data_IF_855745046827
#
_entry.id   IF_855745046827
#
_cell.length_a   1.000
_cell.length_b   1.000
_cell.length_c   1.000
_cell.angle_alpha   90.00
_cell.angle_beta   90.00
_cell.angle_gamma   90.00
#
_symmetry.space_group_name_H-M   'P 1'
#
loop_
_entity.id
_entity.type
_entity.pdbx_description
1 polymer ?
#
# COMPACT_ATOMS: atom_id res chain seq x y z
N UNK A 1 -5.94 -3.43 18.51
CA UNK A 1 -6.04 -2.62 18.90
C UNK A 1 -6.67 -2.48 20.79
N UNK A 2 -7.36 -3.29 21.12
CA UNK A 2 -7.49 -3.38 22.60
C UNK A 2 -5.84 -3.94 23.20
N UNK A 3 -5.55 -5.50 22.56
CA UNK A 3 -4.36 -5.22 23.24
C UNK A 3 -3.48 -4.24 23.38
N UNK A 4 -2.94 -4.22 22.45
CA UNK A 4 -2.37 -2.53 22.17
C UNK A 4 -2.67 -1.71 23.31
N UNK A 5 -3.83 -1.07 23.67
CA UNK A 5 -4.38 -0.41 24.56
C UNK A 5 -3.92 -1.06 25.99
N UNK A 6 -4.31 -2.08 26.24
CA UNK A 6 -4.17 -2.92 27.44
C UNK A 6 -2.27 -2.92 27.96
N UNK A 7 -1.47 -3.25 26.52
CA UNK A 7 0.04 -3.33 26.72
C UNK A 7 0.39 -1.55 27.07
N UNK A 8 0.10 -0.75 26.80
CA UNK A 8 0.35 0.98 26.50
C UNK A 8 0.19 0.81 28.20
N UNK A 9 -1.09 0.43 28.90
CA UNK A 9 -1.41 0.79 30.11
C UNK A 9 -0.54 -0.04 31.25
N UNK A 10 -0.51 -1.09 30.77
CA UNK A 10 0.41 -2.28 31.85
C UNK A 10 2.09 -1.83 31.70
N UNK A 11 2.67 -1.01 30.77
CA UNK A 11 3.57 -0.49 30.39
C UNK A 11 3.97 0.75 31.79
N UNK A 12 2.92 1.35 31.33
CA UNK A 12 3.18 2.60 32.33
C UNK A 12 2.44 2.62 33.78
N UNK A 13 1.75 1.50 34.17
CA UNK A 13 1.51 0.94 35.35
C UNK A 13 3.15 0.81 36.19
N UNK A 14 3.65 -0.38 35.23
CA UNK A 14 4.75 -0.77 35.15
C UNK A 14 5.95 -0.02 35.67
N UNK A 15 6.16 1.11 34.69
CA UNK A 15 6.68 2.35 35.04
C UNK A 15 6.68 2.93 36.46
N UNK A 16 5.33 2.93 36.85
CA UNK A 16 4.98 4.18 37.51
C UNK A 16 5.47 3.05 38.76
N UNK A 17 4.72 2.13 38.92
CA UNK A 17 5.31 1.10 40.14
C UNK A 17 6.85 0.96 40.44
N UNK A 18 7.87 0.95 39.55
CA UNK A 18 9.39 1.11 39.22
C UNK A 18 10.32 2.67 39.80
N UNK A 19 9.12 3.80 38.99
CA UNK A 19 9.76 4.87 39.51
C UNK A 19 9.42 5.28 41.17
N UNK A 20 8.37 4.40 42.13
CA UNK A 20 8.00 4.93 43.28
C UNK A 20 8.66 4.19 44.15
N UNK A 21 9.17 3.01 43.40
CA UNK A 21 10.06 2.10 44.46
C UNK A 21 11.65 2.51 44.48
N UNK A 22 12.15 3.38 43.39
CA UNK A 22 13.28 4.12 42.92
C UNK A 22 13.14 5.29 43.77
N UNK A 23 11.59 6.12 44.06
CA UNK A 23 12.65 7.23 44.87
C UNK A 23 12.07 6.75 46.46
N UNK A 24 11.32 5.68 46.71
CA UNK A 24 11.63 4.99 48.04
C UNK A 24 12.72 4.54 48.90
N UNK A 25 13.60 3.79 47.59
CA UNK A 25 14.93 3.44 47.81
C UNK A 25 16.24 4.36 47.88
N UNK A 26 15.88 5.91 47.17
CA UNK A 26 16.67 7.14 47.57
C UNK A 26 16.92 7.35 48.77
N UNK A 27 15.72 7.19 49.49
CA UNK A 27 15.44 7.75 50.98
C UNK A 27 14.77 9.05 50.98
N UNK A 28 14.45 9.44 50.01
CA UNK A 28 13.30 10.35 50.00
C UNK A 28 12.63 10.91 50.90
N UNK A 29 12.34 11.90 51.06
CA UNK A 29 10.87 12.12 52.27
C UNK A 29 9.27 11.75 51.38
N UNK A 30 8.74 11.39 52.45
CA UNK A 30 7.27 11.36 52.23
C UNK A 30 6.55 12.06 51.85
N UNK A 31 6.85 13.78 51.80
CA UNK A 31 6.85 14.84 51.08
C UNK A 31 7.04 14.87 49.54
N UNK A 32 8.10 14.73 49.64
CA UNK A 32 9.07 14.93 47.94
C UNK A 32 8.11 13.81 47.03
N UNK A 33 8.29 12.45 47.66
CA UNK A 33 7.06 11.17 46.70
C UNK A 33 5.71 11.47 46.76
N UNK A 34 5.10 11.91 47.21
CA UNK A 34 4.01 12.87 47.01
C UNK A 34 3.74 13.63 46.32
N UNK A 35 4.52 14.47 46.47
CA UNK A 35 4.42 15.46 45.05
C UNK A 35 4.55 15.14 44.11
N UNK A 36 6.31 14.02 43.78
CA UNK A 36 6.27 13.81 42.36
C UNK A 36 5.18 12.79 41.95
N UNK A 37 4.44 12.15 42.93
CA UNK A 37 2.62 11.16 42.60
C UNK A 37 2.00 11.87 42.15
N UNK A 38 2.24 13.36 42.79
CA UNK A 38 1.06 14.33 42.39
C UNK A 38 1.18 14.88 41.34
N UNK A 39 2.43 14.63 40.72
CA UNK A 39 2.71 15.35 39.65
C UNK A 39 2.84 14.44 38.08
N UNK A 40 2.35 13.12 38.28
CA UNK A 40 2.59 12.31 37.56
C UNK A 40 1.13 12.27 36.54
N UNK A 41 1.18 12.94 35.13
CA UNK A 41 0.18 12.56 34.13
C UNK A 41 0.01 11.41 34.18
N UNK A 42 -1.55 11.70 33.41
CA UNK A 42 -2.05 10.44 32.84
C UNK A 42 -1.79 9.76 31.37
N UNK A 43 -1.48 8.85 30.84
CA UNK A 43 -0.86 8.41 29.55
C UNK A 43 -2.05 8.92 28.54
N UNK A 44 -1.49 9.76 27.81
CA UNK A 44 -2.57 10.06 26.85
C UNK A 44 -2.41 9.26 25.78
N UNK A 45 -3.95 8.93 25.45
CA UNK A 45 -4.32 8.34 24.24
C UNK A 45 -4.49 9.01 23.18
N UNK A 46 -4.01 8.54 22.09
CA UNK A 46 -4.26 9.36 20.83
C UNK A 46 -5.13 8.73 19.78
N UNK A 47 -5.74 9.32 18.71
CA UNK A 47 -6.40 8.97 17.69
C UNK A 47 -5.56 7.31 17.14
N UNK A 48 -4.03 7.70 17.10
CA UNK A 48 -3.64 6.80 16.18
C UNK A 48 -3.83 5.16 17.13
N UNK A 49 -3.87 5.14 18.63
CA UNK A 49 -3.89 4.01 19.16
C UNK A 49 -5.25 3.44 18.96
N UNK A 50 -6.66 4.06 18.71
CA UNK A 50 -7.62 3.21 18.65
C UNK A 50 -7.98 3.17 16.55
N UNK A 51 -7.12 3.29 16.01
CA UNK A 51 -6.90 2.96 14.66
C UNK A 51 -6.16 1.70 14.45
N UNK A 52 -6.84 0.71 13.64
CA UNK A 52 -6.58 -0.56 13.62
C UNK A 52 -4.94 -0.26 12.76
N UNK A 53 -3.92 -0.85 12.99
CA UNK A 53 -2.96 -0.87 11.80
C UNK A 53 -2.92 -1.61 10.95
N UNK A 54 -2.90 -0.26 9.96
CA UNK A 54 -2.40 -1.07 8.01
C UNK A 54 -1.02 -1.54 8.43
N UNK A 55 -1.28 -2.85 8.29
CA UNK A 55 -0.06 -3.69 7.66
C UNK A 55 0.86 -2.92 6.48
N UNK A 56 1.89 -2.24 6.89
CA UNK A 56 2.74 -2.02 5.35
C UNK A 56 2.84 -3.05 4.97
N UNK A 57 2.27 -3.23 3.28
CA UNK A 57 2.49 -4.62 2.16
C UNK A 57 4.09 -4.23 2.05
N UNK A 58 5.03 -5.33 2.74
CA UNK A 58 6.12 -5.22 2.15
C UNK A 58 6.12 -6.07 0.90
N UNK A 59 6.31 -5.00 -0.58
CA UNK A 59 6.74 -6.06 -1.62
C UNK A 59 8.02 -6.80 -1.77
N UNK A 60 7.33 -8.22 -2.55
CA UNK A 60 7.91 -9.22 -2.82
C UNK A 60 8.40 -8.92 -4.19
N UNK A 61 9.82 -8.88 -4.89
CA UNK A 61 10.10 -8.95 -5.71
C UNK A 61 9.68 -9.92 -6.64
N UNK A 62 9.48 -9.51 -8.16
CA UNK A 62 8.77 -10.06 -8.57
C UNK A 62 8.94 -11.63 -9.54
N UNK A 63 10.29 -11.52 -8.90
CA UNK A 63 11.63 -13.11 -9.43
C UNK A 63 11.31 -14.05 -7.96
N UNK A 64 10.30 -13.71 -6.75
CA UNK A 64 10.74 -14.26 -6.38
C UNK A 64 9.82 -14.40 -5.74
N UNK A 65 8.14 -14.40 -6.61
CA UNK A 65 6.99 -14.40 -5.93
C UNK A 65 6.32 -15.70 -6.98
N UNK A 66 5.28 -16.04 -6.61
CA UNK A 66 4.34 -17.03 -6.83
C UNK A 66 3.94 -16.85 -8.38
N UNK A 67 4.18 -18.09 -9.28
CA UNK A 67 4.56 -17.83 -10.56
C UNK A 67 2.76 -18.45 -10.90
N UNK A 68 1.79 -18.61 -9.88
CA UNK A 68 0.57 -18.53 -9.66
C UNK A 68 -0.83 -17.72 -10.06
N UNK A 69 -1.62 -17.60 -10.53
CA UNK A 69 -2.83 -16.77 -11.03
C UNK A 69 -3.52 -16.55 -9.50
N UNK A 70 -3.89 -15.81 -9.40
CA UNK A 70 -4.92 -15.51 -8.39
C UNK A 70 -6.42 -15.69 -8.50
N UNK A 71 -7.42 -15.26 -7.89
CA UNK A 71 -8.79 -15.42 -8.65
C UNK A 71 -9.12 -13.99 -9.03
N UNK A 72 -8.18 -12.97 -9.41
CA UNK A 72 -8.32 -12.14 -10.18
C UNK A 72 -7.41 -12.47 -11.81
N UNK A 73 -7.25 -13.62 -12.02
CA UNK A 73 -6.14 -13.88 -12.91
C UNK A 73 -4.59 -13.02 -13.00
N UNK A 74 -4.38 -11.69 -11.84
CA UNK A 74 -2.80 -12.00 -11.46
C UNK A 74 -1.95 -12.11 -10.99
N UNK A 75 -0.72 -12.36 -11.20
CA UNK A 75 0.18 -12.56 -10.08
C UNK A 75 0.33 -12.97 -9.39
N UNK A 76 0.18 -13.94 -8.29
CA UNK A 76 -0.09 -14.26 -6.46
C UNK A 76 1.42 -13.41 -6.14
N UNK A 77 0.89 -12.54 -5.21
CA UNK A 77 1.89 -11.49 -4.89
C UNK A 77 2.89 -12.23 -3.72
N UNK A 78 2.23 -13.53 -3.07
CA UNK A 78 3.02 -14.15 -2.16
C UNK A 78 4.63 -14.58 -2.83
N UNK A 79 5.78 -14.99 -1.55
CA UNK A 79 6.71 -15.46 -1.80
C UNK A 79 6.67 -17.07 -2.15
N UNK A 80 7.18 -17.57 -3.57
CA UNK A 80 7.55 -18.64 -3.62
C UNK A 80 7.77 -19.27 -2.84
N UNK A 81 8.02 -20.99 -2.23
CA UNK A 81 8.93 -21.92 -1.33
C UNK A 81 9.95 -22.16 -2.20
N UNK A 82 11.12 -22.06 -1.47
CA UNK A 82 12.53 -22.33 -1.98
C UNK A 82 12.44 -23.79 -2.77
N UNK A 83 13.01 -23.83 -3.64
CA UNK A 83 12.82 -24.94 -4.74
C UNK A 83 11.56 -25.41 -5.46
N UNK A 84 10.82 -24.52 -5.03
CA UNK A 84 9.02 -24.54 -6.14
C UNK A 84 8.85 -23.27 -6.38
N UNK A 85 8.63 -23.21 -8.14
CA UNK A 85 7.93 -22.41 -8.51
C UNK A 85 6.52 -21.89 -7.78
N UNK A 86 5.57 -22.08 -6.76
CA UNK A 86 4.98 -21.59 -5.93
C UNK A 86 4.87 -21.72 -4.63
N UNK A 87 3.76 -20.70 -4.09
CA UNK A 87 4.00 -20.44 -2.22
C UNK A 87 3.67 -21.60 -1.92
N UNK A 88 3.61 -21.74 -0.90
CA UNK A 88 2.64 -23.32 0.13
C UNK A 88 1.20 -23.24 -0.27
N UNK A 89 0.43 -22.12 -0.84
CA UNK A 89 -1.12 -22.34 -1.02
C UNK A 89 -1.13 -22.94 -2.30
N UNK A 90 -0.89 -22.24 -2.93
CA UNK A 90 -0.49 -22.73 -4.90
C UNK A 90 -0.07 -24.19 -5.22
N UNK A 91 1.12 -24.60 -4.06
CA UNK A 91 1.90 -25.79 -3.65
C UNK A 91 0.51 -26.98 -4.14
N UNK A 92 -0.39 -26.50 -3.19
CA UNK A 92 -1.57 -28.22 -3.46
C UNK A 92 -2.31 -27.66 -3.90
N UNK A 93 -2.51 -27.00 -4.89
CA UNK A 93 -3.44 -26.46 -6.25
C UNK A 93 -3.18 -25.36 -6.77
N UNK A 94 -2.98 -25.16 -8.14
CA UNK A 94 -3.22 -24.20 -9.20
C UNK A 94 -4.52 -24.10 -9.85
N UNK A 95 -5.69 -23.39 -9.04
CA UNK A 95 -7.03 -23.45 -9.39
C UNK A 95 -6.90 -22.79 -10.94
N UNK A 96 -6.22 -21.62 -11.05
CA UNK A 96 -6.57 -20.41 -11.89
C UNK A 96 -5.32 -20.60 -13.00
N UNK A 97 -4.47 -21.70 -12.33
CA UNK A 97 -3.64 -21.84 -13.97
C UNK A 97 -2.32 -20.76 -13.22
N UNK A 98 -1.20 -21.54 -13.78
CA UNK A 98 0.26 -20.76 -14.08
C UNK A 98 0.40 -19.53 -15.03
N UNK A 99 0.96 -18.59 -14.77
CA UNK A 99 1.36 -17.17 -15.28
C UNK A 99 2.02 -17.88 -16.31
N UNK A 100 1.69 -17.00 -17.65
CA UNK A 100 2.33 -17.42 -18.98
C UNK A 100 3.66 -16.65 -19.07
N UNK A 101 4.79 -16.71 -19.80
CA UNK A 101 5.81 -15.63 -20.19
C UNK A 101 5.26 -14.47 -20.72
N UNK A 102 4.13 -14.88 -21.64
CA UNK A 102 4.03 -13.51 -22.23
C UNK A 102 2.56 -12.83 -21.19
N UNK A 103 2.57 -13.11 -20.00
CA UNK A 103 1.73 -12.44 -18.77
C UNK A 103 2.34 -11.47 -18.39
N UNK A 104 3.78 -11.81 -18.59
CA UNK A 104 4.26 -10.34 -17.88
C UNK A 104 5.31 -9.46 -18.46
N UNK A 105 5.14 -9.43 -19.59
CA UNK A 105 5.53 -8.33 -20.62
C UNK A 105 4.50 -7.11 -20.37
N UNK A 106 5.08 -5.97 -19.65
CA UNK A 106 4.57 -4.80 -19.11
C UNK A 106 5.49 -4.08 -20.39
N UNK A 107 4.59 -4.01 -21.62
CA UNK A 107 4.94 -2.54 -22.56
C UNK A 107 4.74 -1.87 -22.13
N UNK A 108 6.24 -0.58 -22.29
CA UNK A 108 6.46 0.51 -22.09
C UNK A 108 5.71 1.19 -23.27
N UNK A 109 4.91 2.46 -23.28
CA UNK A 109 4.23 2.58 -24.37
C UNK A 109 4.39 4.46 -24.01
N UNK A 110 4.78 5.00 -25.20
CA UNK A 110 4.80 6.52 -25.40
C UNK A 110 3.56 6.72 -25.36
N UNK A 111 3.23 8.10 -24.64
CA UNK A 111 2.17 8.95 -24.67
C UNK A 111 2.30 10.32 -24.62
N UNK A 112 2.04 11.21 -25.58
CA UNK A 112 2.07 12.66 -25.63
C UNK A 112 0.89 13.37 -25.48
N UNK A 113 1.07 14.52 -25.05
CA UNK A 113 -0.58 15.49 -24.74
C UNK A 113 -0.38 16.68 -26.27
N UNK A 114 -1.96 16.77 -26.58
CA UNK A 114 -2.30 17.29 -27.64
C UNK A 114 -3.31 17.94 -27.02
N UNK A 115 -2.87 19.09 -27.76
CA UNK A 115 -4.74 20.32 -27.57
C UNK A 115 -5.43 20.07 -28.88
N UNK A 116 -6.59 20.06 -28.38
CA UNK A 116 -8.07 19.76 -29.61
C UNK A 116 -8.69 20.56 -28.68
N UNK A 117 -9.29 21.31 -29.82
CA UNK A 117 -10.55 22.18 -29.74
C UNK A 117 -10.23 23.26 -27.94
N UNK A 118 -8.79 23.23 -27.18
CA UNK A 118 -8.60 24.08 -25.60
C UNK A 118 -9.01 22.98 -24.66
N UNK A 119 -8.66 21.50 -25.46
CA UNK A 119 -8.64 20.47 -24.49
C UNK A 119 -7.73 19.66 -24.65
N UNK A 120 -6.52 19.79 -23.46
CA UNK A 120 -5.69 18.43 -23.47
C UNK A 120 -6.20 17.53 -23.41
N UNK A 121 -5.78 16.26 -24.79
CA UNK A 121 -5.85 14.57 -24.56
C UNK A 121 -4.17 14.30 -25.02
N UNK A 122 -4.68 13.10 -24.33
CA UNK A 122 -3.31 12.26 -24.36
C UNK A 122 -3.62 10.93 -24.87
N UNK A 123 -2.30 10.89 -26.13
CA UNK A 123 -2.38 10.08 -27.47
C UNK A 123 -1.13 9.23 -27.14
N UNK A 124 -1.91 8.08 -27.90
CA UNK A 124 -0.42 7.21 -28.28
C UNK A 124 -0.12 7.28 -29.86
N UNK A 125 0.90 6.05 -30.24
CA UNK A 125 1.25 5.61 -31.46
C UNK A 125 -0.18 4.76 -32.18
N UNK A 126 -0.49 4.09 -31.26
CA UNK A 126 -1.79 2.84 -30.95
C UNK A 126 -3.31 4.14 -31.93
N UNK A 127 -3.06 4.70 -32.09
CA UNK A 127 -4.94 5.76 -32.04
C UNK A 127 -5.45 5.81 -30.84
N UNK A 128 -4.74 5.38 -29.53
CA UNK A 128 -6.00 5.60 -28.30
C UNK A 128 -5.68 7.32 -27.53
N UNK A 129 -6.79 7.12 -27.47
CA UNK A 129 -7.17 8.16 -26.72
C UNK A 129 -7.35 8.21 -24.70
N UNK A 130 -6.27 8.28 -24.08
CA UNK A 130 -6.67 7.79 -22.86
C UNK A 130 -7.00 8.86 -22.19
N UNK A 131 -7.78 8.07 -20.52
CA UNK A 131 -8.19 9.16 -19.16
C UNK A 131 -6.94 9.86 -18.44
N UNK A 132 -7.07 10.89 -18.51
CA UNK A 132 -6.05 12.19 -18.51
C UNK A 132 -5.91 11.65 -16.43
N UNK A 133 -6.83 11.48 -15.98
CA UNK A 133 -6.35 10.91 -14.24
C UNK A 133 -5.64 9.62 -14.24
N UNK A 134 -5.55 8.58 -15.22
CA UNK A 134 -4.74 7.26 -14.84
C UNK A 134 -3.44 8.10 -15.53
N UNK A 135 -3.20 8.92 -16.73
CA UNK A 135 -1.77 9.07 -17.01
C UNK A 135 -1.37 10.27 -15.98
N UNK A 136 -1.74 11.41 -15.32
CA UNK A 136 -1.71 11.86 -14.38
C UNK A 136 -0.94 11.16 -13.02
N UNK A 137 -1.88 9.60 -12.99
CA UNK A 137 -1.13 8.86 -11.65
C UNK A 137 0.00 8.21 -12.25
N UNK A 138 0.13 7.85 -13.25
CA UNK A 138 1.22 6.62 -14.06
C UNK A 138 0.44 5.31 -13.81
N UNK A 139 -0.87 5.17 -13.97
CA UNK A 139 -1.41 4.02 -13.71
C UNK A 139 -1.18 2.95 -14.57
N UNK A 140 -0.82 1.33 -14.25
CA UNK A 140 -0.56 0.90 -15.21
C UNK A 140 -2.57 0.31 -15.79
N UNK A 141 -1.74 0.34 -17.09
CA UNK A 141 -2.93 -0.27 -17.94
C UNK A 141 -4.32 0.96 -17.22
N UNK A 142 -3.63 2.14 -18.39
CA UNK A 142 -4.84 3.43 -18.30
C UNK A 142 -6.13 3.17 -19.03
N UNK A 143 -6.80 3.79 -18.71
CA UNK A 143 -8.25 3.74 -19.43
C UNK A 143 -8.16 4.27 -20.62
N UNK A 144 -8.95 3.57 -21.59
CA UNK A 144 -9.19 4.31 -22.97
C UNK A 144 -10.36 4.75 -23.40
N UNK A 145 -10.71 6.02 -23.35
CA UNK A 145 -11.67 6.51 -23.63
C UNK A 145 -12.56 6.38 -25.32
N UNK A 146 -11.38 6.77 -26.20
CA UNK A 146 -11.52 7.00 -27.83
C UNK A 146 -10.51 6.62 -28.55
N UNK A 147 -10.61 6.23 -29.66
CA UNK A 147 -9.72 6.31 -30.60
C UNK A 147 -9.58 7.62 -31.25
N UNK A 148 -8.38 8.17 -32.23
CA UNK A 148 -7.97 9.76 -32.59
C UNK A 148 -7.36 8.83 -33.91
N UNK A 149 -7.70 10.34 -35.02
CA UNK A 149 -7.32 9.98 -36.60
C UNK A 149 -6.64 11.31 -37.06
N UNK A 150 -6.01 11.49 -37.57
CA UNK A 150 -5.26 12.46 -37.59
C UNK A 150 -5.42 13.12 -39.45
N UNK A 151 -6.20 13.94 -39.70
CA UNK A 151 -6.17 14.56 -41.55
C UNK A 151 -5.95 15.20 -41.42
N UNK A 152 -4.80 15.59 -42.44
CA UNK A 152 -3.83 16.36 -42.90
C UNK A 152 -3.06 16.77 -41.26
N UNK A 153 -3.25 18.19 -41.02
CA UNK A 153 -2.68 18.42 -39.36
C UNK A 153 -3.71 18.71 -38.51
N UNK A 154 -5.28 18.65 -38.97
CA UNK A 154 -6.11 18.26 -37.61
C UNK A 154 -6.44 16.63 -37.22
N UNK A 155 -5.83 16.85 -35.95
CA UNK A 155 -6.40 15.51 -34.63
C UNK A 155 -8.47 15.54 -34.53
N UNK A 156 -8.83 14.62 -34.82
CA UNK A 156 -10.10 14.01 -34.61
C UNK A 156 -10.14 13.06 -33.69
N UNK A 157 -11.23 13.26 -32.53
CA UNK A 157 -11.33 11.92 -31.99
C UNK A 157 -12.77 11.53 -31.95
N UNK A 158 -12.58 10.08 -31.96
CA UNK A 158 -13.60 8.83 -32.07
C UNK A 158 -13.94 8.66 -30.51
N UNK A 159 -15.15 8.89 -30.34
CA UNK A 159 -15.29 8.29 -28.88
C UNK A 159 -16.60 6.61 -29.53
N UNK A 160 -15.65 5.90 -28.61
CA UNK A 160 -16.85 4.56 -28.66
C UNK A 160 -17.31 4.85 -27.41
N UNK A 161 -18.81 4.81 -27.52
CA UNK A 161 -19.43 4.68 -26.59
C UNK A 161 -19.82 2.58 -26.17
#
# INVERSE_FOLDING_TARGET
>A
MEKRILQKFNENITEFKTRILEEIRKGNTVEETMEWVQQCQPIPLERADFVKRRRTKNSVPAEERCNAKSAKNDQCTRRRKSGHTCCGTHSKGVPHGLMSADDSKSKQKEVWAEDINGIIYYLDAENNVYKTEDIMKNMVNPTILAKWSKVGELYTIHWTF
#
